data_IF_138616788149
#
_entry.id   IF_138616788149
#
_cell.length_a   1.000
_cell.length_b   1.000
_cell.length_c   1.000
_cell.angle_alpha   90.00
_cell.angle_beta   90.00
_cell.angle_gamma   90.00
#
_symmetry.space_group_name_H-M   'P 1'
#
loop_
_entity.id
_entity.type
_entity.pdbx_description
1 polymer ?
#
# COMPACT_ATOMS: atom_id res chain seq x y z
N UNK A 1 -14.81 10.75 -1.49
CA UNK A 1 -13.70 10.73 -2.51
C UNK A 1 -12.39 9.92 -2.31
N UNK A 2 -11.58 10.63 -1.24
CA UNK A 2 -10.39 10.74 -0.72
C UNK A 2 -10.05 8.40 -0.49
N UNK A 3 -11.13 7.76 0.10
CA UNK A 3 -10.83 6.52 0.58
C UNK A 3 -11.27 5.94 -0.83
N UNK A 4 -11.96 6.29 -1.30
CA UNK A 4 -11.90 5.28 -2.83
C UNK A 4 -10.42 5.12 -3.48
N UNK A 5 -10.27 6.52 -3.53
CA UNK A 5 -8.64 6.66 -4.34
C UNK A 5 -7.63 5.41 -3.68
N UNK A 6 -7.93 6.05 -2.04
CA UNK A 6 -7.12 4.96 -1.33
C UNK A 6 -6.89 3.42 -1.44
N UNK A 7 -8.45 2.72 -1.71
CA UNK A 7 -8.81 1.60 -2.05
C UNK A 7 -7.97 1.15 -3.34
N UNK A 8 -8.52 1.77 -3.86
CA UNK A 8 -7.92 1.73 -5.26
C UNK A 8 -6.29 1.56 -5.40
N UNK A 9 -5.52 2.31 -4.92
CA UNK A 9 -4.37 2.32 -5.03
C UNK A 9 -3.79 1.28 -4.30
N UNK A 10 -4.42 0.10 -2.77
CA UNK A 10 -3.92 -0.73 -2.50
C UNK A 10 -4.55 -2.05 -3.09
N UNK A 11 -5.23 -1.71 -3.77
CA UNK A 11 -5.93 -3.37 -4.61
C UNK A 11 -5.05 -3.39 -5.73
N UNK A 12 -4.77 -2.34 -6.59
CA UNK A 12 -3.62 -2.17 -7.71
C UNK A 12 -2.32 -2.94 -6.99
N UNK A 13 -1.75 -2.45 -6.03
CA UNK A 13 -0.91 -2.53 -5.19
C UNK A 13 -0.71 -3.87 -5.03
N UNK A 14 -1.77 -4.63 -4.38
CA UNK A 14 -1.99 -6.26 -4.34
C UNK A 14 -1.94 -7.23 -5.33
N UNK A 15 -2.26 -6.39 -6.51
CA UNK A 15 -2.37 -7.09 -8.15
C UNK A 15 -0.97 -7.29 -8.34
N UNK A 16 -0.33 -5.85 -8.33
CA UNK A 16 1.40 -6.17 -8.66
C UNK A 16 2.08 -7.18 -7.69
N UNK A 17 1.81 -7.15 -6.20
CA UNK A 17 2.34 -8.13 -5.30
C UNK A 17 2.16 -9.75 -6.06
N UNK A 18 0.58 -10.21 -6.25
CA UNK A 18 0.44 -11.07 -6.65
C UNK A 18 1.23 -11.50 -7.97
N UNK A 19 1.09 -11.13 -8.45
CA UNK A 19 1.68 -11.29 -10.23
C UNK A 19 2.99 -11.30 -10.13
N UNK A 20 3.69 -11.49 -8.91
CA UNK A 20 5.41 -11.17 -8.51
C UNK A 20 6.48 -10.27 -9.08
N UNK A 21 5.70 -9.06 -9.21
CA UNK A 21 6.32 -8.24 -10.25
C UNK A 21 7.37 -7.02 -9.08
N UNK A 22 6.83 -7.24 -7.72
CA UNK A 22 7.62 -7.03 -6.61
C UNK A 22 7.79 -7.76 -6.01
N UNK A 23 9.04 -7.65 -4.70
CA UNK A 23 9.30 -8.12 -3.96
C UNK A 23 8.27 -7.90 -2.44
N UNK A 24 8.43 -9.00 -1.67
CA UNK A 24 7.45 -8.00 0.14
C UNK A 24 7.75 -7.08 0.64
N UNK A 25 9.25 -7.14 0.75
CA UNK A 25 9.60 -5.44 1.27
C UNK A 25 9.32 -4.01 0.63
N UNK A 26 9.09 -4.57 -1.16
CA UNK A 26 8.90 -2.92 -1.77
C UNK A 26 7.20 -2.84 -1.78
N UNK A 27 6.47 -4.09 -1.77
CA UNK A 27 5.34 -3.89 -1.43
C UNK A 27 4.98 -3.19 0.13
N UNK A 28 5.50 -3.77 1.36
CA UNK A 28 5.27 -3.43 2.66
C UNK A 28 5.78 -1.59 2.55
N UNK A 29 7.11 -1.25 2.14
CA UNK A 29 7.24 -0.02 1.68
C UNK A 29 6.62 0.60 0.95
N UNK A 30 5.94 0.66 0.05
CA UNK A 30 4.88 1.03 -1.32
C UNK A 30 3.49 1.19 -0.07
N UNK A 31 3.25 0.22 0.41
CA UNK A 31 1.82 0.32 1.09
C UNK A 31 1.53 1.20 2.12
N UNK A 32 2.69 1.32 3.35
CA UNK A 32 2.86 2.78 4.12
C UNK A 32 3.35 3.79 3.19
N UNK A 33 3.60 4.14 2.31
CA UNK A 33 3.72 5.28 2.02
C UNK A 33 2.66 5.52 1.14
N UNK A 34 1.58 4.84 0.55
CA UNK A 34 0.42 4.86 -0.02
C UNK A 34 -0.58 5.44 1.34
N UNK A 35 -0.36 4.51 2.32
CA UNK A 35 -1.37 4.98 3.55
C UNK A 35 -0.65 6.33 4.25
N UNK A 36 0.28 6.64 4.18
CA UNK A 36 1.02 8.27 4.95
C UNK A 36 0.40 9.12 4.23
N UNK A 37 0.67 9.19 2.72
CA UNK A 37 -0.07 10.08 2.19
C UNK A 37 -1.46 10.34 2.39
N UNK A 38 -2.79 9.43 3.03
CA UNK A 38 -3.61 9.71 3.13
C UNK A 38 -3.38 9.80 5.00
N UNK A 39 -2.45 10.10 5.42
CA UNK A 39 -2.65 10.32 6.68
C UNK A 39 -3.28 9.24 7.63
N UNK A 40 -2.78 7.98 7.37
CA UNK A 40 -3.41 6.90 8.03
C UNK A 40 -1.59 6.39 8.62
N UNK A 41 -1.47 6.40 9.67
CA UNK A 41 -0.34 5.92 10.43
C UNK A 41 -0.83 4.44 10.73
N UNK A 42 -0.16 3.73 9.65
CA UNK A 42 0.23 2.36 10.14
C UNK A 42 1.29 2.01 11.19
N UNK A 43 0.31 1.49 12.54
CA UNK A 43 1.12 0.84 13.64
C UNK A 43 2.44 -0.10 13.47
N UNK A 44 3.13 -0.11 12.47
CA UNK A 44 3.83 -1.29 12.37
C UNK A 44 5.43 -0.72 13.17
N UNK A 45 5.83 -0.51 14.42
CA UNK A 45 6.41 -0.16 14.64
C UNK A 45 6.71 -1.00 16.04
N UNK A 46 7.37 -2.31 15.43
CA UNK A 46 8.35 -3.13 16.44
C UNK A 46 8.79 -4.29 16.13
#
# INVERSE_FOLDING_TARGET
MKNLELAKKLAVLGVIFHAGLISEDEYSITKNRIMMDYNIVSFLNN
#
